data_IF_505201719154
#
_entry.id   IF_505201719154
#
_cell.length_a   1.000
_cell.length_b   1.000
_cell.length_c   1.000
_cell.angle_alpha   90.00
_cell.angle_beta   90.00
_cell.angle_gamma   90.00
#
_symmetry.space_group_name_H-M   'P 1'
#
loop_
_entity.id
_entity.type
_entity.pdbx_description
1 polymer ?
#
# COMPACT_ATOMS: atom_id res chain seq x y z
N UNK A 1 22.95 -1.91 1.48
CA UNK A 1 23.80 -0.88 1.52
C UNK A 1 22.71 0.08 2.08
N UNK A 2 22.25 0.53 2.86
CA UNK A 2 20.99 1.93 3.23
C UNK A 2 21.24 1.68 4.74
N UNK A 3 20.55 2.42 5.45
CA UNK A 3 20.23 2.39 7.04
C UNK A 3 18.73 2.05 6.93
N UNK A 4 17.99 0.65 7.88
CA UNK A 4 16.79 0.84 8.13
C UNK A 4 15.77 2.01 8.17
N UNK A 5 16.47 2.79 8.88
CA UNK A 5 15.58 3.84 9.35
C UNK A 5 14.90 4.83 7.88
N UNK A 6 16.04 4.79 7.40
CA UNK A 6 16.07 5.83 5.94
C UNK A 6 15.29 4.86 5.13
N UNK A 7 15.02 3.49 5.18
CA UNK A 7 14.45 3.04 3.81
C UNK A 7 12.65 2.59 4.29
N UNK A 8 12.64 2.75 5.62
CA UNK A 8 11.27 3.11 6.38
C UNK A 8 10.83 4.17 6.09
N UNK A 9 11.53 5.46 5.94
CA UNK A 9 11.09 6.72 5.87
C UNK A 9 10.79 6.78 4.66
N UNK A 10 11.74 6.46 3.47
CA UNK A 10 11.28 6.34 2.06
C UNK A 10 10.56 5.56 1.76
N UNK A 11 10.16 4.71 2.11
CA UNK A 11 9.26 3.34 1.17
C UNK A 11 7.36 4.24 2.09
N UNK A 12 7.67 4.86 3.20
CA UNK A 12 6.63 5.98 3.74
C UNK A 12 6.18 7.00 2.47
N UNK A 13 7.48 7.45 2.36
CA UNK A 13 7.20 8.84 1.77
C UNK A 13 6.72 8.36 -0.03
N UNK A 14 6.93 7.13 -0.41
CA UNK A 14 6.98 6.46 -1.26
C UNK A 14 5.25 6.25 -1.89
N UNK A 15 5.16 5.44 -0.29
CA UNK A 15 3.38 5.19 -0.02
C UNK A 15 2.27 6.29 -0.53
N UNK A 16 2.94 7.58 0.02
CA UNK A 16 2.04 8.87 0.40
C UNK A 16 2.30 9.48 -1.04
N UNK A 17 3.27 9.30 -2.20
CA UNK A 17 3.24 9.87 -3.58
C UNK A 17 2.53 9.14 -3.84
N UNK A 18 2.72 7.95 -4.11
CA UNK A 18 1.75 6.95 -4.92
C UNK A 18 0.44 7.39 -5.17
N UNK A 19 -0.11 7.47 -3.35
CA UNK A 19 -1.49 7.96 -3.54
C UNK A 19 -2.22 9.18 -4.40
N UNK A 20 -0.84 10.34 -4.46
CA UNK A 20 -1.06 11.29 -5.13
C UNK A 20 -1.29 10.79 -6.93
N UNK A 21 0.04 10.08 -7.13
CA UNK A 21 0.01 9.68 -8.36
C UNK A 21 -1.26 8.91 -8.63
N UNK A 22 -1.78 8.01 -7.94
CA UNK A 22 -3.23 7.35 -8.27
C UNK A 22 -4.43 8.55 -8.76
N UNK A 23 -4.57 9.13 -8.02
CA UNK A 23 -5.31 10.35 -7.84
C UNK A 23 -5.05 10.76 -9.65
N UNK A 24 -3.82 11.65 -9.72
CA UNK A 24 -3.75 12.33 -10.77
C UNK A 24 -4.00 11.11 -12.66
N UNK A 25 -3.33 9.85 -12.21
CA UNK A 25 -3.32 8.95 -13.28
C UNK A 25 -5.17 8.63 -13.61
N UNK A 26 -6.12 8.39 -12.15
CA UNK A 26 -7.27 7.59 -12.93
C UNK A 26 -8.37 8.67 -12.93
N UNK A 27 -8.25 10.00 -12.09
CA UNK A 27 -8.76 11.13 -11.79
C UNK A 27 -10.06 10.86 -11.04
N UNK A 28 -10.13 9.73 -10.09
CA UNK A 28 -11.00 9.33 -9.51
C UNK A 28 -11.56 8.18 -9.78
N UNK A 29 -11.99 7.78 -11.11
CA UNK A 29 -12.63 6.55 -12.21
C UNK A 29 -11.38 5.08 -11.58
N UNK A 30 -12.48 4.12 -10.76
CA UNK A 30 -12.47 3.39 -10.23
C UNK A 30 -11.95 2.09 -11.25
N UNK A 31 -12.32 2.53 -12.92
CA UNK A 31 -11.79 1.20 -13.44
C UNK A 31 -13.03 0.22 -13.75
N UNK A 32 -12.49 -0.66 -14.37
CA UNK A 32 -13.81 -2.06 -14.42
C UNK A 32 -12.54 -2.86 -14.45
N UNK A 33 -13.64 -4.16 -14.03
CA UNK A 33 -13.03 -5.90 -14.22
C UNK A 33 -11.61 -5.77 -13.39
N UNK A 34 -10.55 -6.11 -13.84
CA UNK A 34 -9.32 -6.20 -13.42
C UNK A 34 -8.47 -4.86 -13.15
N UNK A 35 -8.97 -3.88 -13.48
CA UNK A 35 -8.63 -2.20 -13.67
C UNK A 35 -9.21 -1.62 -11.89
N UNK A 36 -10.29 -2.19 -11.12
CA UNK A 36 -11.15 -2.43 -10.51
C UNK A 36 -10.29 -3.06 -9.42
N UNK A 37 -10.25 -4.33 -9.55
CA UNK A 37 -9.51 -5.40 -8.49
C UNK A 37 -8.11 -4.80 -8.40
N UNK A 38 -7.35 -3.99 -9.49
CA UNK A 38 -6.16 -3.76 -9.42
C UNK A 38 -5.94 -2.29 -8.29
N UNK A 39 -6.94 -1.58 -8.22
CA UNK A 39 -7.24 -0.31 -7.41
C UNK A 39 -7.77 -0.54 -6.33
N UNK A 40 -8.47 -1.55 -6.05
CA UNK A 40 -8.80 -1.73 -4.37
C UNK A 40 -7.51 -2.32 -4.26
N UNK A 41 -6.69 -3.33 -4.45
CA UNK A 41 -5.62 -4.04 -3.96
C UNK A 41 -4.71 -2.23 -3.99
N UNK A 42 -4.50 -1.55 -4.76
CA UNK A 42 -3.55 -0.65 -4.13
C UNK A 42 -4.13 0.67 -3.12
N UNK A 43 -5.24 1.00 -3.23
CA UNK A 43 -5.63 1.33 -1.92
C UNK A 43 -5.62 0.58 -0.61
N UNK A 44 -5.76 -0.60 -0.70
CA UNK A 44 -6.14 -1.87 0.61
C UNK A 44 -4.63 -2.01 0.83
N UNK A 45 -3.47 -2.15 0.07
CA UNK A 45 -2.00 -1.97 0.14
C UNK A 45 -1.51 -0.63 0.78
N UNK A 46 -2.07 0.63 0.88
CA UNK A 46 -1.48 2.07 1.11
C UNK A 46 -2.47 2.06 2.81
N UNK A 47 -3.81 1.59 2.87
CA UNK A 47 -4.23 2.15 3.92
C UNK A 47 -4.34 1.21 4.70
N UNK A 48 -3.44 -0.15 4.68
CA UNK A 48 -2.95 -1.15 5.36
C UNK A 48 -1.77 -0.60 5.90
N UNK A 49 -0.71 -0.30 5.24
CA UNK A 49 0.61 0.25 5.02
C UNK A 49 0.61 1.48 6.10
N UNK A 50 -0.21 2.84 5.71
CA UNK A 50 -0.75 3.54 6.83
C UNK A 50 -0.81 3.19 8.50
N UNK A 51 -1.48 2.24 8.42
CA UNK A 51 -2.23 1.43 9.86
C UNK A 51 -0.88 0.86 10.29
N UNK A 52 -0.08 0.94 9.81
CA UNK A 52 1.03 -0.67 10.33
C UNK A 52 1.93 0.88 10.57
N UNK A 53 2.08 1.57 9.60
CA UNK A 53 2.95 2.99 10.47
C UNK A 53 2.65 3.93 11.92
N UNK A 54 1.23 3.87 11.18
CA UNK A 54 0.55 4.53 12.57
C UNK A 54 1.05 3.83 13.72
N UNK A 55 0.86 2.52 13.98
CA UNK A 55 0.41 1.65 14.99
C UNK A 55 1.63 1.49 15.70
N UNK A 56 3.00 1.51 14.41
CA UNK A 56 4.15 1.63 15.25
C UNK A 56 4.66 2.96 15.65
N UNK A 57 4.54 3.82 15.14
CA UNK A 57 4.44 5.44 15.70
C UNK A 57 3.52 5.50 17.39
N UNK A 58 2.21 4.80 17.27
CA UNK A 58 1.50 5.34 18.35
C UNK A 58 2.30 4.20 19.56
N UNK A 59 2.48 2.74 19.22
CA UNK A 59 3.51 1.65 20.08
C UNK A 59 4.56 2.39 20.86
N UNK A 60 4.96 3.61 20.48
CA UNK A 60 6.29 4.63 21.20
C UNK A 60 6.24 5.40 22.17
N UNK A 61 4.55 6.00 21.85
CA UNK A 61 4.32 6.70 23.18
C UNK A 61 3.01 6.11 24.00
N UNK A 62 2.34 4.63 23.27
CA UNK A 62 1.43 4.27 24.15
C UNK A 62 1.56 2.76 24.04
N UNK A 63 2.43 2.94 25.23
CA UNK A 63 2.64 0.89 25.65
C UNK A 63 1.43 0.22 26.15
N UNK A 64 0.84 0.31 24.58
CA UNK A 64 -0.92 -0.48 24.24
C UNK A 64 -0.81 -2.00 23.71
N UNK A 65 -0.69 -3.34 24.22
CA UNK A 65 -1.37 -4.66 23.53
C UNK A 65 -1.90 -4.06 22.18
N UNK A 66 -2.75 -3.11 22.36
CA UNK A 66 -3.69 -3.02 20.88
C UNK A 66 -2.82 -2.23 20.30
N UNK A 67 -1.72 -1.83 20.11
CA UNK A 67 -0.70 -1.46 18.68
C UNK A 67 0.10 -2.30 18.39
N UNK A 68 0.33 -3.26 19.23
CA UNK A 68 0.90 -4.43 18.48
C UNK A 68 0.03 -5.34 17.98
N UNK A 69 -1.25 -5.57 18.72
CA UNK A 69 -2.10 -6.07 17.47
C UNK A 69 -2.39 -5.44 16.51
N UNK A 70 -2.71 -4.25 16.02
CA UNK A 70 -3.25 -3.70 14.76
C UNK A 70 -1.79 -3.73 13.95
N UNK A 71 -0.64 -3.50 14.34
CA UNK A 71 0.48 -3.80 13.80
C UNK A 71 0.52 -4.57 12.78
N UNK A 72 0.08 -6.50 13.75
CA UNK A 72 0.34 -7.22 12.97
C UNK A 72 -1.13 -7.85 11.98
N UNK A 73 -2.15 -7.38 12.53
CA UNK A 73 -2.96 -7.21 11.11
C UNK A 73 -2.61 -6.63 10.29
N UNK A 74 -2.17 -5.31 10.47
CA UNK A 74 -2.30 -4.38 9.15
C UNK A 74 -1.19 -4.70 8.60
N UNK A 75 -0.04 -5.13 9.41
CA UNK A 75 1.55 -5.69 8.38
C UNK A 75 0.61 -7.30 7.58
N UNK A 76 -0.24 -8.05 8.26
CA UNK A 76 -0.46 -9.06 7.66
C UNK A 76 -1.33 -8.68 6.41
N UNK A 77 -2.39 -7.77 6.85
CA UNK A 77 -3.24 -7.08 5.53
C UNK A 77 -2.19 -6.23 3.92
N UNK A 78 -1.55 -5.76 4.47
CA UNK A 78 -0.81 -5.20 3.70
C UNK A 78 0.14 -6.12 2.34
N UNK A 79 0.65 -7.69 3.08
CA UNK A 79 0.79 -8.38 2.35
C UNK A 79 0.07 -8.98 1.61
N UNK A 80 -1.19 -9.64 2.33
CA UNK A 80 -2.29 -10.14 1.52
C UNK A 80 -2.68 -9.16 0.41
N UNK A 81 -2.74 -7.44 0.50
CA UNK A 81 -3.21 -7.12 -1.04
C UNK A 81 -1.87 -6.93 -1.44
N UNK A 82 -0.69 -7.39 -1.53
CA UNK A 82 0.66 -6.61 -2.12
C UNK A 82 0.55 -8.16 -3.08
N UNK A 83 0.18 -9.39 -2.16
CA UNK A 83 0.09 -10.65 -2.99
C UNK A 83 -0.39 -10.80 -4.61
N UNK A 84 -1.67 -10.30 -5.14
CA UNK A 84 -2.31 -10.01 -6.27
C UNK A 84 -1.75 -8.90 -6.92
N UNK A 85 -0.98 -7.75 -6.33
CA UNK A 85 -0.97 -7.12 -6.85
C UNK A 85 0.13 -6.56 -8.17
N UNK A 86 1.20 -7.16 -8.19
CA UNK A 86 2.11 -7.61 -9.17
C UNK A 86 1.77 -8.12 -10.56
N UNK A 87 0.39 -8.78 -10.06
CA UNK A 87 0.59 -9.69 -11.30
C UNK A 87 -1.12 -8.48 -11.66
N UNK A 88 -1.77 -8.60 -11.17
CA UNK A 88 -3.01 -7.06 -11.76
C UNK A 88 -2.50 -6.36 -12.46
N UNK A 89 -1.16 -6.01 -11.99
CA UNK A 89 -0.39 -4.40 -12.06
C UNK A 89 0.48 -5.15 -14.25
N UNK A 90 1.14 -6.36 -13.74
CA UNK A 90 1.49 -6.80 -15.16
C UNK A 90 0.17 -6.54 -16.22
N UNK A 91 -0.60 -7.56 -15.76
CA UNK A 91 -1.70 -7.47 -16.93
C UNK A 91 -2.30 -5.95 -17.13
N UNK A 92 -2.09 -4.93 -16.48
CA UNK A 92 -2.70 -3.56 -16.55
C UNK A 92 -1.57 -2.62 -17.60
N UNK A 93 -0.22 -3.23 -17.62
CA UNK A 93 1.03 -2.67 -18.24
C UNK A 93 0.79 -3.32 -19.57
N UNK A 94 0.62 -4.42 -19.62
CA UNK A 94 0.73 -5.77 -20.70
C UNK A 94 -0.49 -5.10 -21.69
N UNK A 95 -1.69 -4.73 -21.01
CA UNK A 95 -2.52 -4.29 -22.14
C UNK A 95 -2.60 -3.03 -22.79
N UNK A 96 -1.26 -2.14 -22.62
CA UNK A 96 -1.42 -1.00 -23.03
C UNK A 96 -0.67 -0.87 -24.24
N UNK A 97 0.57 -1.98 -23.76
CA UNK A 97 2.13 -1.85 -25.06
C UNK A 97 1.88 -3.49 -25.90
N UNK A 98 1.25 -4.66 -25.60
CA UNK A 98 0.68 -5.43 -26.18
C UNK A 98 -0.58 -5.51 -27.07
N UNK A 99 -1.40 -4.13 -26.70
CA UNK A 99 -3.34 -4.76 -27.02
C UNK A 99 -3.41 -3.28 -27.62
#
# INVERSE_FOLDING_TARGET
FGNYGFWRAAHSWLGVTTLLGIFFHTGLNFGENLNFWLLICFLGLNLAGGLAAIAVAAEKRFSGPVGARLRGVATKAHIVFFLPYPVLLGFHIAKVYLY
#
